data_IF_337889519225
#
_entry.id   IF_337889519225
#
_cell.length_a   1.000
_cell.length_b   1.000
_cell.length_c   1.000
_cell.angle_alpha   90.00
_cell.angle_beta   90.00
_cell.angle_gamma   90.00
#
_symmetry.space_group_name_H-M   'P 1'
#
loop_
_entity.id
_entity.type
_entity.pdbx_description
1 polymer ?
#
# COMPACT_ATOMS: atom_id res chain seq x y z
N UNK A 1 36.26 -2.60 -1.20
CA UNK A 1 35.24 -2.04 -1.73
C UNK A 1 34.09 -1.27 -0.97
N UNK A 2 33.47 0.03 -1.32
CA UNK A 2 32.64 0.87 -0.61
C UNK A 2 31.50 0.98 -1.23
N UNK A 3 30.24 0.64 -0.61
CA UNK A 3 28.96 0.59 -0.78
C UNK A 3 28.50 2.27 -0.51
N UNK A 4 28.06 2.53 -1.58
CA UNK A 4 27.51 3.87 -2.11
C UNK A 4 25.35 3.75 -2.17
N UNK A 5 24.78 4.86 -2.30
CA UNK A 5 23.45 5.12 -2.33
C UNK A 5 23.57 6.24 -2.95
N UNK A 6 22.52 6.07 -4.18
CA UNK A 6 22.33 7.28 -4.80
C UNK A 6 20.50 7.53 -4.58
N UNK A 7 20.13 8.77 -4.49
CA UNK A 7 18.44 8.68 -4.75
C UNK A 7 18.08 8.93 -6.11
N UNK A 8 17.04 8.44 -6.85
CA UNK A 8 16.67 8.14 -7.67
C UNK A 8 14.88 8.48 -7.77
N UNK A 9 13.97 8.74 -8.84
CA UNK A 9 13.41 8.99 -9.22
C UNK A 9 12.07 8.10 -9.81
N UNK A 10 11.56 7.57 -9.30
CA UNK A 10 10.51 6.20 -9.65
C UNK A 10 9.30 6.53 -9.85
N UNK A 11 8.40 6.12 -10.78
CA UNK A 11 7.32 5.93 -11.09
C UNK A 11 6.67 4.70 -10.54
N UNK A 12 5.68 4.89 -9.05
CA UNK A 12 4.81 4.03 -8.63
C UNK A 12 3.73 3.79 -9.62
N UNK A 13 2.96 2.99 -9.16
CA UNK A 13 1.52 2.84 -9.95
C UNK A 13 0.54 2.22 -9.06
N UNK A 14 -0.85 2.46 -9.41
CA UNK A 14 -1.89 2.13 -8.37
C UNK A 14 -2.93 1.69 -9.37
N UNK A 15 -4.38 0.70 -8.90
CA UNK A 15 -5.03 1.41 -8.83
C UNK A 15 -6.33 1.31 -7.94
N UNK A 16 -7.63 2.31 -8.80
CA UNK A 16 -8.49 2.50 -8.22
C UNK A 16 -9.81 2.18 -8.78
N UNK A 17 -10.72 1.72 -8.07
CA UNK A 17 -12.29 1.82 -7.80
C UNK A 17 -13.10 2.51 -6.87
N UNK A 18 -14.15 2.84 -8.22
CA UNK A 18 -14.95 4.23 -7.36
C UNK A 18 -14.30 5.29 -8.27
N UNK A 19 -15.03 6.20 -8.02
CA UNK A 19 -14.92 7.73 -8.38
C UNK A 19 -14.63 9.03 -7.59
N UNK A 20 -13.12 9.33 -7.56
CA UNK A 20 -12.74 10.10 -6.42
C UNK A 20 -13.80 11.71 -6.05
N UNK A 21 -14.24 11.97 -7.80
CA UNK A 21 -15.43 13.04 -7.66
C UNK A 21 -16.92 12.72 -6.82
N UNK A 22 -17.37 11.61 -6.86
CA UNK A 22 -18.60 11.26 -5.99
C UNK A 22 -18.44 12.20 -4.53
N UNK A 23 -19.51 12.03 -3.89
CA UNK A 23 -19.66 12.05 -2.35
C UNK A 23 -19.33 10.98 -1.86
N UNK A 24 -17.73 10.38 -1.53
CA UNK A 24 -17.31 9.46 -1.23
C UNK A 24 -17.51 9.39 0.49
N UNK A 25 -18.03 8.26 1.14
CA UNK A 25 -18.32 8.26 2.70
C UNK A 25 -17.18 7.16 2.89
N UNK A 26 -16.31 6.76 2.19
CA UNK A 26 -15.25 5.48 2.50
C UNK A 26 -14.44 5.65 1.68
N UNK A 27 -13.05 5.46 1.99
CA UNK A 27 -12.05 4.93 1.55
C UNK A 27 -11.26 4.08 2.30
N UNK A 28 -10.76 2.96 1.13
CA UNK A 28 -10.12 1.92 1.30
C UNK A 28 -8.84 2.04 0.76
N UNK A 29 -7.75 1.85 1.12
CA UNK A 29 -6.19 1.31 0.80
C UNK A 29 -5.87 -0.21 0.84
N UNK A 30 -5.78 -1.00 0.02
CA UNK A 30 -5.85 -2.20 -0.13
C UNK A 30 -4.33 -3.07 -0.65
N UNK A 31 -3.57 -3.58 0.67
CA UNK A 31 -1.88 -3.59 0.29
C UNK A 31 -1.86 -4.94 -0.33
N UNK A 32 -1.57 -5.48 -1.51
CA UNK A 32 -1.35 -6.72 -1.74
C UNK A 32 0.03 -7.44 -0.92
N UNK A 33 -0.29 -8.80 -1.11
CA UNK A 33 1.03 -9.73 -0.52
C UNK A 33 2.07 -10.07 -1.41
N UNK A 34 3.37 -10.28 -1.09
CA UNK A 34 4.14 -11.01 -1.59
C UNK A 34 4.05 -11.54 -3.22
N UNK A 35 4.73 -11.20 -3.93
CA UNK A 35 4.42 -11.71 -5.75
C UNK A 35 3.17 -11.47 -6.51
N UNK A 36 2.20 -10.86 -5.64
CA UNK A 36 0.97 -10.10 -5.89
C UNK A 36 1.20 -8.61 -7.09
N UNK A 37 0.41 -8.54 -8.04
CA UNK A 37 -0.04 -7.38 -8.31
C UNK A 37 -1.13 -6.95 -7.84
N UNK A 38 -1.33 -5.34 -7.87
CA UNK A 38 -2.38 -4.66 -7.41
C UNK A 38 -3.81 -4.83 -8.64
N UNK A 39 -3.15 -4.57 -9.65
CA UNK A 39 -4.08 -5.05 -10.67
C UNK A 39 -4.87 -6.21 -10.62
N UNK A 40 -4.61 -7.25 -9.87
CA UNK A 40 -5.88 -8.34 -9.74
C UNK A 40 -5.83 -8.68 -8.69
N UNK A 41 -4.73 -7.87 -7.66
CA UNK A 41 -5.66 -7.82 -6.19
C UNK A 41 -6.81 -7.16 -6.02
N UNK A 42 -7.00 -5.84 -6.55
CA UNK A 42 -8.01 -4.86 -6.55
C UNK A 42 -9.43 -5.79 -6.76
N UNK A 43 -9.36 -6.32 -7.93
CA UNK A 43 -10.59 -7.10 -7.98
C UNK A 43 -11.17 -7.71 -7.10
N UNK A 44 -10.79 -8.36 -6.13
CA UNK A 44 -11.38 -8.85 -4.62
C UNK A 44 -12.15 -8.14 -4.13
N UNK A 45 -12.13 -6.65 -4.36
CA UNK A 45 -13.32 -5.66 -4.09
C UNK A 45 -14.10 -4.93 -4.60
N UNK A 46 -13.97 -5.45 -5.99
CA UNK A 46 -15.62 -4.83 -6.28
C UNK A 46 -16.47 -4.51 -6.08
N UNK A 47 -17.12 -5.83 -5.29
CA UNK A 47 -18.38 -5.47 -4.55
C UNK A 47 -18.70 -5.23 -3.48
N UNK A 48 -17.42 -4.02 -2.90
CA UNK A 48 -17.29 -3.10 -2.01
C UNK A 48 -17.72 -1.26 -2.63
N UNK A 49 -18.00 -1.24 -4.01
CA UNK A 49 -17.82 -0.78 -4.77
C UNK A 49 -19.48 -0.07 -4.67
N UNK A 50 -20.24 0.48 -3.59
CA UNK A 50 -21.16 1.16 -3.53
C UNK A 50 -22.25 2.42 -4.18
N UNK A 51 -21.08 3.41 -5.35
CA UNK A 51 -21.10 3.97 -5.40
C UNK A 51 -20.10 5.30 -4.25
N UNK A 52 -20.29 5.12 -3.14
CA UNK A 52 -19.70 6.00 -2.20
C UNK A 52 -18.31 5.63 -1.58
N UNK A 53 -17.85 4.38 -2.12
CA UNK A 53 -16.88 3.90 -1.45
C UNK A 53 -15.73 3.87 -2.36
N UNK A 54 -14.28 4.33 -1.99
CA UNK A 54 -13.38 4.69 -2.66
C UNK A 54 -11.87 3.60 -2.75
N UNK A 55 -11.90 2.72 -3.78
CA UNK A 55 -10.68 1.45 -3.01
C UNK A 55 -9.41 2.26 -3.89
N UNK A 56 -8.07 2.13 -3.27
CA UNK A 56 -6.79 2.01 -3.66
C UNK A 56 -5.71 1.04 -3.46
N UNK A 57 -5.44 0.76 -4.57
CA UNK A 57 -4.61 -0.45 -4.57
C UNK A 57 -3.38 -0.29 -4.77
N UNK A 58 -2.62 0.33 -3.75
CA UNK A 58 -1.09 1.01 -4.82
C UNK A 58 0.00 -0.32 -4.42
N UNK A 59 0.40 -0.04 -6.04
CA UNK A 59 1.43 -1.70 -6.38
C UNK A 59 3.14 -1.38 -6.12
N UNK A 60 3.47 -2.44 -4.91
CA UNK A 60 4.59 -2.59 -4.02
C UNK A 60 5.95 -1.94 -5.44
N UNK A 61 6.98 -1.09 -4.98
CA UNK A 61 7.72 -0.94 -5.58
C UNK A 61 8.79 -1.66 -6.69
N UNK A 62 8.75 -2.86 -6.14
CA UNK A 62 9.97 -3.99 -6.56
C UNK A 62 8.88 -4.79 -6.83
N UNK A 63 9.35 -5.01 -8.44
CA UNK A 63 8.85 -6.13 -9.37
C UNK A 63 9.86 -7.14 -10.40
N UNK A 64 9.37 -8.03 -9.74
CA UNK A 64 10.46 -9.26 -10.23
C UNK A 64 9.52 -10.56 -11.11
N UNK A 65 10.36 -11.16 -11.72
CA UNK A 65 9.75 -12.59 -12.64
C UNK A 65 9.30 -13.49 -11.39
N UNK A 66 8.65 -14.14 -10.71
CA UNK A 66 8.20 -14.85 -9.99
C UNK A 66 9.22 -16.24 -10.09
N UNK A 67 9.08 -16.79 -10.92
CA UNK A 67 9.63 -17.77 -11.45
C UNK A 67 11.03 -18.37 -12.26
N UNK A 68 10.39 -17.95 -13.67
CA UNK A 68 11.87 -17.88 -14.86
C UNK A 68 11.96 -16.71 -15.62
N UNK A 69 12.79 -16.15 -16.44
CA UNK A 69 12.64 -14.99 -17.01
C UNK A 69 11.69 -14.96 -17.97
N UNK A 70 10.82 -13.90 -17.96
CA UNK A 70 9.80 -13.73 -18.87
C UNK A 70 9.06 -14.95 -18.60
N UNK A 71 8.65 -14.93 -17.16
CA UNK A 71 7.43 -15.66 -16.53
C UNK A 71 6.63 -14.34 -15.95
N UNK A 72 5.76 -15.11 -15.31
CA UNK A 72 4.30 -13.81 -14.63
C UNK A 72 4.98 -13.34 -13.54
N UNK A 73 4.80 -12.02 -13.74
CA UNK A 73 5.48 -11.06 -12.78
C UNK A 73 4.58 -10.52 -11.75
N UNK A 74 5.80 -10.64 -10.14
CA UNK A 74 4.87 -10.34 -9.02
C UNK A 74 5.59 -8.59 -8.45
N UNK A 75 5.28 -8.18 -7.44
CA UNK A 75 5.88 -7.11 -6.60
C UNK A 75 6.18 -7.70 -5.33
N UNK A 76 7.10 -7.01 -4.44
CA UNK A 76 7.20 -6.91 -3.49
C UNK A 76 7.66 -5.59 -2.52
N UNK A 77 7.16 -5.65 -1.27
CA UNK A 77 7.18 -4.54 -0.73
C UNK A 77 8.53 -3.97 0.02
N UNK A 78 8.93 -5.03 0.46
CA UNK A 78 10.24 -5.74 0.96
C UNK A 78 11.08 -7.22 0.69
N UNK A 79 12.19 -7.13 0.90
CA UNK A 79 13.08 -8.19 0.93
C UNK A 79 13.85 -8.10 2.39
N UNK A 80 15.08 -9.01 2.20
CA UNK A 80 15.65 -9.14 3.30
C UNK A 80 16.95 -8.46 2.93
N UNK A 81 17.21 -7.85 1.98
CA UNK A 81 18.30 -7.01 1.10
C UNK A 81 17.49 -5.45 1.49
N UNK A 82 18.69 -4.70 1.93
CA UNK A 82 18.32 -3.28 2.29
C UNK A 82 16.78 -3.05 2.57
N UNK A 83 16.63 -3.76 3.92
CA UNK A 83 15.09 -4.05 4.68
C UNK A 83 14.69 -2.79 5.01
N UNK A 84 15.81 -2.02 5.49
CA UNK A 84 14.90 -0.40 5.95
C UNK A 84 14.77 0.46 5.01
N UNK A 85 15.81 0.48 3.86
CA UNK A 85 15.60 2.00 2.72
C UNK A 85 14.00 1.18 1.91
N UNK A 86 13.93 -0.19 1.85
CA UNK A 86 12.72 -0.79 1.14
C UNK A 86 11.49 0.03 1.67
N UNK A 87 11.42 -0.22 3.69
CA UNK A 87 10.52 0.44 4.37
C UNK A 87 10.23 1.49 4.17
N UNK A 88 11.14 2.51 4.45
CA UNK A 88 11.24 3.62 4.69
C UNK A 88 10.41 4.10 3.02
N UNK A 89 10.91 3.53 1.79
CA UNK A 89 10.53 4.24 0.45
C UNK A 89 9.22 4.09 0.43
N UNK A 90 8.87 2.93 0.83
CA UNK A 90 6.95 2.22 0.64
C UNK A 90 6.45 3.62 1.69
N UNK A 91 6.84 4.06 2.98
CA UNK A 91 6.18 4.54 3.52
C UNK A 91 5.86 6.07 3.02
N UNK A 92 7.45 6.55 2.71
CA UNK A 92 7.75 7.76 1.37
C UNK A 92 5.83 7.68 0.58
N UNK A 93 6.24 6.53 -0.39
CA UNK A 93 5.60 6.32 -1.46
C UNK A 93 3.95 6.19 -1.13
N UNK A 94 3.31 5.56 0.29
CA UNK A 94 1.84 5.84 0.73
C UNK A 94 1.99 7.29 1.23
N UNK A 95 3.02 8.17 1.81
CA UNK A 95 2.18 9.07 2.36
C UNK A 95 1.78 10.04 1.26
N UNK A 96 2.63 9.93 -0.34
CA UNK A 96 2.40 10.87 -1.37
C UNK A 96 1.56 10.11 -2.11
N UNK A 97 1.14 9.12 -1.88
CA UNK A 97 0.00 8.76 -2.83
C UNK A 97 -1.50 9.21 -1.64
N UNK A 98 -1.32 8.60 -0.69
CA UNK A 98 -2.58 9.10 0.34
C UNK A 98 -3.15 10.58 0.28
N UNK A 99 -1.91 11.35 0.14
CA UNK A 99 -2.31 12.92 0.02
C UNK A 99 -2.70 13.53 -1.18
N UNK A 100 -2.37 12.42 -2.33
CA UNK A 100 -2.59 12.90 -3.49
C UNK A 100 -4.09 12.15 -4.24
N UNK A 101 -4.91 11.45 -3.22
CA UNK A 101 -6.22 10.89 -3.60
C UNK A 101 -7.10 11.43 -2.47
N UNK A 102 -6.65 12.20 -1.24
CA UNK A 102 -7.22 13.28 -0.27
C UNK A 102 -7.54 14.19 -0.70
N UNK A 103 -6.67 14.77 -1.77
CA UNK A 103 -6.92 16.62 -2.53
C UNK A 103 -7.55 16.30 -4.11
N UNK A 104 -7.94 14.74 -4.37
CA UNK A 104 -8.60 14.56 -5.55
C UNK A 104 -9.92 14.44 -5.20
N UNK A 105 -10.25 13.90 -3.67
CA UNK A 105 -11.55 13.76 -3.51
C UNK A 105 -12.11 15.37 -2.81
N UNK A 106 -11.22 16.44 -2.46
CA UNK A 106 -11.58 17.38 -2.07
C UNK A 106 -12.46 17.76 -0.77
N UNK A 107 -12.47 16.89 0.07
CA UNK A 107 -13.06 16.95 1.40
C UNK A 107 -13.00 15.57 2.66
N UNK A 108 -12.58 16.27 3.86
CA UNK A 108 -12.08 14.84 4.62
C UNK A 108 -12.82 14.30 5.86
N UNK A 109 -14.11 14.37 5.11
CA UNK A 109 -16.27 13.62 5.32
C UNK A 109 -16.02 12.21 5.01
N UNK A 110 -15.05 11.36 5.26
CA UNK A 110 -15.10 9.90 4.69
C UNK A 110 -14.19 9.17 6.29
N UNK A 111 -14.66 8.08 6.00
CA UNK A 111 -14.08 6.87 6.95
C UNK A 111 -12.93 6.20 6.37
N UNK A 112 -11.56 6.60 6.71
CA UNK A 112 -10.45 6.04 6.32
C UNK A 112 -10.21 4.35 6.59
N UNK A 113 -9.94 3.87 5.76
CA UNK A 113 -9.72 2.27 6.17
C UNK A 113 -8.75 1.79 5.18
N UNK A 114 -7.99 0.73 5.88
CA UNK A 114 -6.63 0.39 5.63
C UNK A 114 -6.85 -1.72 5.72
N UNK A 115 -6.58 -2.05 4.51
CA UNK A 115 -6.15 -3.29 4.88
C UNK A 115 -5.16 -3.97 4.29
N UNK A 116 -4.30 -5.11 4.49
CA UNK A 116 -3.11 -5.62 3.96
C UNK A 116 -3.22 -6.97 4.62
N UNK A 117 -2.74 -7.69 3.08
CA UNK A 117 -2.87 -9.16 3.04
C UNK A 117 -1.38 -9.57 2.82
N UNK A 118 -0.84 -10.72 4.19
CA UNK A 118 0.09 -10.81 4.09
C UNK A 118 1.72 -10.17 4.07
N UNK A 119 2.30 -9.96 3.41
CA UNK A 119 3.24 -9.04 3.31
C UNK A 119 2.45 -7.68 3.62
N UNK A 120 1.51 -7.26 2.73
CA UNK A 120 1.50 -5.94 2.79
C UNK A 120 0.72 -5.70 4.01
N UNK A 121 -0.01 -6.46 5.29
CA UNK A 121 -0.40 -6.35 6.61
C UNK A 121 0.72 -5.48 7.25
N UNK A 122 1.81 -6.51 7.20
CA UNK A 122 2.75 -5.33 7.57
C UNK A 122 3.48 -4.68 7.31
N UNK A 123 3.79 -3.87 6.08
CA UNK A 123 3.42 -2.64 5.29
C UNK A 123 2.22 -1.92 5.86
N UNK A 124 1.50 -1.93 5.91
CA UNK A 124 0.56 -1.10 6.11
C UNK A 124 0.38 -0.58 7.96
N UNK A 125 0.65 -2.04 8.61
CA UNK A 125 1.25 -1.34 9.89
C UNK A 125 2.67 -0.32 10.28
N UNK A 126 3.35 -0.49 9.33
CA UNK A 126 4.59 0.70 9.66
C UNK A 126 4.05 1.46 8.86
N UNK A 127 3.59 2.01 8.00
CA UNK A 127 2.97 3.02 7.39
C UNK A 127 1.99 3.63 8.31
N UNK A 128 0.86 2.71 8.81
CA UNK A 128 0.40 3.96 9.86
C UNK A 128 1.36 4.76 10.59
N UNK A 129 1.83 3.60 11.76
CA UNK A 129 2.69 3.92 12.80
C UNK A 129 3.66 5.30 12.68
N UNK A 130 4.36 5.41 11.60
CA UNK A 130 5.09 5.94 11.30
C UNK A 130 4.42 7.12 10.45
N UNK A 131 3.74 7.33 9.83
CA UNK A 131 2.59 8.54 9.59
C UNK A 131 2.10 9.09 10.52
N UNK A 132 1.69 8.33 11.95
CA UNK A 132 0.84 8.48 13.28
C UNK A 132 -0.61 9.11 12.34
N UNK A 133 -1.04 8.20 11.48
CA UNK A 133 -2.04 8.78 10.73
C UNK A 133 -3.57 7.41 11.24
N UNK A 134 -4.66 8.60 11.30
CA UNK A 134 -5.88 8.57 12.43
C UNK A 134 -6.48 7.51 11.06
N UNK A 135 -6.77 6.32 11.10
CA UNK A 135 -7.77 5.71 10.56
C UNK A 135 -9.19 4.92 11.27
N UNK A 136 -9.85 4.28 10.92
CA UNK A 136 -11.05 3.88 11.31
C UNK A 136 -11.06 2.47 11.50
N UNK A 137 -10.51 1.88 10.65
CA UNK A 137 -9.94 0.73 10.71
C UNK A 137 -9.25 -0.15 9.60
N UNK A 138 -8.47 -0.99 10.58
CA UNK A 138 -7.21 -1.53 10.13
C UNK A 138 -7.87 -3.17 9.67
N UNK A 139 -7.78 -4.12 8.90
CA UNK A 139 -7.37 -5.18 8.72
C UNK A 139 -5.95 -6.00 8.23
N UNK A 140 -5.86 -6.97 8.87
CA UNK A 140 -4.66 -7.98 8.59
C UNK A 140 -5.51 -9.33 8.82
N UNK A 141 -4.93 -9.60 6.92
CA UNK A 141 -5.55 -10.49 6.36
C UNK A 141 -4.70 -11.65 6.03
N UNK A 142 -4.37 -12.47 6.70
CA UNK A 142 -3.25 -13.62 6.93
C UNK A 142 -1.78 -12.74 7.13
N UNK A 143 -1.94 -12.28 7.95
CA UNK A 143 -0.55 -11.24 8.01
C UNK A 143 -0.79 -10.87 9.92
N UNK A 144 0.81 -10.79 10.53
CA UNK A 144 0.93 -10.39 11.74
C UNK A 144 1.23 -9.29 11.70
N UNK A 145 1.38 -8.75 13.08
CA UNK A 145 1.70 -7.10 13.55
C UNK A 145 3.35 -7.25 13.69
N UNK A 146 4.43 -6.39 12.72
CA UNK A 146 5.23 -6.56 12.76
C UNK A 146 6.12 -6.36 14.04
N UNK A 147 7.09 -6.66 14.59
CA UNK A 147 7.56 -6.57 15.95
C UNK A 147 8.31 -5.06 15.96
N UNK A 148 8.58 -5.00 15.13
CA UNK A 148 9.55 -3.67 14.65
C UNK A 148 8.22 -1.97 15.09
N UNK A 149 7.10 -2.41 14.90
CA UNK A 149 6.28 -1.40 15.24
C UNK A 149 5.57 -1.63 16.45
N UNK A 150 6.25 -2.38 17.76
CA UNK A 150 5.99 -3.00 19.09
C UNK A 150 6.86 -1.99 19.49
N UNK A 151 7.75 -1.73 19.50
CA UNK A 151 8.91 -1.36 20.21
C UNK A 151 8.97 -0.15 20.71
N UNK A 152 8.01 1.19 20.29
CA UNK A 152 8.08 2.75 20.68
C UNK A 152 6.76 2.82 22.00
N UNK A 153 7.33 2.33 23.02
CA UNK A 153 6.21 2.81 24.18
C UNK A 153 7.49 4.16 24.43
#
# INVERSE_FOLDING_TARGET
MLKKTIDVSKKARYYMLGNPQSNISKVWFVLHGYAMLSEFFIQKFKNLDDGNTLIIAPEALNRFYINDYYSRVGASWMTKEERKTDIEENINYLNLLSKKIFEEIGHTNFKLNILGFSQGGATACRWIFASHMKIDSLVLWASDLPQDTLIEK
#
